data_IF_519087272175
#
_entry.id   IF_519087272175
#
_cell.length_a   1.000
_cell.length_b   1.000
_cell.length_c   1.000
_cell.angle_alpha   90.00
_cell.angle_beta   90.00
_cell.angle_gamma   90.00
#
_symmetry.space_group_name_H-M   'P 1'
#
loop_
_entity.id
_entity.type
_entity.pdbx_description
1 polymer ?
#
# COMPACT_ATOMS: atom_id res chain seq x y z
N UNK A 1 -8.41 43.68 43.20
CA UNK A 1 -7.48 44.38 42.00
C UNK A 1 -7.29 43.11 41.18
N UNK A 2 -8.37 42.86 40.45
CA UNK A 2 -9.14 43.52 39.92
C UNK A 2 -9.15 41.90 38.77
N UNK A 3 -10.71 41.67 38.43
CA UNK A 3 -11.32 40.70 37.51
C UNK A 3 -10.76 40.23 36.32
N UNK A 4 -11.69 39.11 36.10
CA UNK A 4 -12.97 38.61 35.04
C UNK A 4 -12.37 38.49 33.66
N UNK A 5 -12.79 37.23 33.02
CA UNK A 5 -13.78 36.92 32.67
C UNK A 5 -13.62 35.35 32.03
N UNK A 6 -14.49 34.73 31.96
CA UNK A 6 -15.27 33.25 30.84
C UNK A 6 -15.95 34.28 30.23
N UNK A 7 -15.99 33.69 28.76
CA UNK A 7 -16.86 33.36 27.30
C UNK A 7 -16.82 32.61 26.42
N UNK A 8 -18.01 31.60 27.01
CA UNK A 8 -18.67 30.73 26.11
C UNK A 8 -19.93 31.68 25.86
N UNK A 9 -20.67 31.87 24.67
CA UNK A 9 -22.06 31.38 24.14
C UNK A 9 -22.44 31.06 23.22
N UNK A 10 -23.14 29.54 23.07
CA UNK A 10 -24.69 29.43 22.85
C UNK A 10 -25.06 29.82 21.20
N UNK A 11 -25.32 28.37 20.81
CA UNK A 11 -26.83 28.35 20.15
C UNK A 11 -27.50 29.73 19.92
N UNK A 12 -28.35 29.45 18.45
CA UNK A 12 -30.00 29.23 18.05
C UNK A 12 -30.10 29.02 16.55
N UNK A 13 -30.77 27.85 16.11
CA UNK A 13 -31.89 27.53 16.13
C UNK A 13 -33.00 28.74 15.09
N UNK A 14 -33.44 27.58 14.01
CA UNK A 14 -34.28 28.29 13.55
C UNK A 14 -34.65 26.96 12.18
N UNK A 15 -35.38 26.39 12.13
CA UNK A 15 -36.63 26.08 11.49
C UNK A 15 -36.65 25.70 9.97
N UNK A 16 -37.29 25.28 9.21
CA UNK A 16 -38.14 23.99 9.21
C UNK A 16 -38.85 24.54 7.85
N UNK A 17 -39.45 23.17 7.06
CA UNK A 17 -40.97 23.30 6.07
C UNK A 17 -40.25 23.36 4.95
N UNK A 18 -40.89 22.56 3.79
CA UNK A 18 -42.61 21.54 4.51
C UNK A 18 -42.12 20.74 2.87
N UNK A 19 -43.58 19.72 3.08
CA UNK A 19 -43.92 18.38 2.95
C UNK A 19 -44.73 18.96 2.06
N UNK A 20 -45.62 18.07 1.35
CA UNK A 20 -46.67 17.23 0.45
C UNK A 20 -46.93 16.78 -0.80
N UNK A 21 -46.66 15.92 -1.33
CA UNK A 21 -47.98 14.58 -1.12
C UNK A 21 -49.31 15.44 -2.09
N UNK A 22 -49.64 14.13 -2.31
CA UNK A 22 -50.93 13.91 -2.87
C UNK A 22 -51.04 14.96 -4.51
N UNK A 23 -52.21 14.38 -5.90
CA UNK A 23 -52.58 13.33 -6.01
C UNK A 23 -53.43 13.19 -7.56
N UNK A 24 -53.99 12.01 -7.88
CA UNK A 24 -54.61 11.75 -8.96
C UNK A 24 -55.25 12.83 -9.62
N UNK A 25 -55.81 12.12 -11.03
CA UNK A 25 -57.37 12.50 -11.39
C UNK A 25 -57.93 13.82 -12.49
N UNK A 26 -58.76 13.09 -13.76
CA UNK A 26 -59.40 13.44 -14.22
C UNK A 26 -58.68 13.91 -15.87
N UNK A 27 -59.07 13.70 -17.06
CA UNK A 27 -60.38 12.58 -17.21
C UNK A 27 -60.89 13.47 -18.55
N UNK A 28 -60.95 12.41 -19.64
CA UNK A 28 -62.19 12.68 -21.17
C UNK A 28 -61.97 13.92 -21.49
N UNK A 29 -62.35 13.61 -23.06
CA UNK A 29 -63.02 13.03 -24.02
C UNK A 29 -62.90 13.56 -25.56
N UNK A 30 -62.79 12.74 -26.52
CA UNK A 30 -63.54 13.05 -27.73
C UNK A 30 -63.33 12.01 -28.56
N UNK A 31 -63.89 11.42 -29.53
CA UNK A 31 -64.09 10.71 -30.77
C UNK A 31 -63.67 11.66 -32.07
N UNK A 32 -63.55 10.89 -33.17
CA UNK A 32 -63.54 11.25 -34.48
C UNK A 32 -62.32 10.28 -35.40
N UNK A 33 -63.29 9.69 -36.06
CA UNK A 33 -62.89 8.63 -37.16
C UNK A 33 -62.28 9.86 -38.46
N UNK A 34 -61.92 8.54 -39.12
CA UNK A 34 -61.56 8.89 -40.92
C UNK A 34 -60.34 9.36 -41.39
N UNK A 35 -59.57 8.86 -42.45
CA UNK A 35 -59.51 8.62 -44.03
C UNK A 35 -58.15 10.04 -43.82
N UNK A 36 -57.10 9.25 -44.58
CA UNK A 36 -56.41 10.24 -45.59
C UNK A 36 -54.54 9.73 -45.63
N UNK A 37 -54.32 9.18 -46.54
CA UNK A 37 -52.82 8.58 -46.84
C UNK A 37 -52.90 9.92 -48.13
N UNK A 38 -52.13 10.52 -48.86
CA UNK A 38 -50.68 10.23 -48.98
C UNK A 38 -49.28 11.06 -49.17
N UNK A 39 -48.27 10.18 -49.52
CA UNK A 39 -47.25 10.83 -49.66
C UNK A 39 -46.18 11.70 -49.18
N UNK A 40 -44.93 11.52 -49.55
CA UNK A 40 -43.62 13.13 -49.79
C UNK A 40 -42.95 13.36 -48.64
N UNK A 41 -42.21 12.57 -48.14
CA UNK A 41 -40.49 12.92 -48.42
C UNK A 41 -40.31 13.81 -47.31
N UNK A 42 -39.73 13.71 -46.21
CA UNK A 42 -38.67 14.62 -45.53
C UNK A 42 -37.53 13.40 -45.51
N UNK A 43 -36.01 13.62 -45.99
CA UNK A 43 -35.26 13.13 -45.62
C UNK A 43 -34.34 13.46 -44.18
N UNK A 44 -34.95 12.68 -43.20
CA UNK A 44 -33.96 13.28 -42.02
C UNK A 44 -32.71 12.61 -42.07
N UNK A 45 -31.60 13.60 -42.24
CA UNK A 45 -29.89 13.31 -41.78
C UNK A 45 -29.76 13.28 -40.16
N UNK A 46 -29.89 11.63 -40.09
CA UNK A 46 -29.54 11.46 -38.61
C UNK A 46 -27.94 11.93 -38.00
N UNK A 47 -28.48 13.09 -37.33
CA UNK A 47 -27.14 12.95 -36.71
C UNK A 47 -26.70 12.03 -36.24
N UNK A 48 -25.53 11.71 -36.23
CA UNK A 48 -24.53 10.37 -35.68
C UNK A 48 -24.64 10.66 -34.02
N UNK A 49 -25.62 9.95 -33.50
CA UNK A 49 -25.68 10.20 -31.83
C UNK A 49 -24.27 10.46 -30.89
N UNK A 50 -23.88 11.45 -30.70
CA UNK A 50 -22.82 11.10 -29.49
C UNK A 50 -23.24 9.86 -28.73
N UNK A 51 -22.98 8.81 -28.59
CA UNK A 51 -22.72 8.05 -27.47
C UNK A 51 -21.69 8.77 -26.74
N UNK A 52 -22.27 9.41 -25.78
CA UNK A 52 -21.61 10.17 -24.28
C UNK A 52 -21.37 8.58 -23.85
N UNK A 53 -20.18 8.09 -24.31
CA UNK A 53 -18.92 6.80 -23.08
C UNK A 53 -19.31 7.36 -22.19
N UNK A 54 -19.99 6.45 -21.44
CA UNK A 54 -19.99 6.35 -20.11
C UNK A 54 -18.41 6.76 -19.51
N UNK A 55 -18.03 6.98 -18.57
CA UNK A 55 -17.02 7.02 -17.60
C UNK A 55 -16.27 5.69 -17.49
N UNK A 56 -15.16 5.57 -18.66
CA UNK A 56 -15.02 4.10 -18.80
C UNK A 56 -14.69 3.68 -16.96
N UNK A 57 -15.14 2.58 -16.70
CA UNK A 57 -15.04 2.21 -15.59
C UNK A 57 -13.59 1.22 -15.81
N UNK A 58 -12.83 1.56 -14.89
CA UNK A 58 -11.03 1.60 -14.69
C UNK A 58 -11.15 -0.48 -14.23
N UNK A 59 -10.63 -1.26 -14.98
CA UNK A 59 -10.57 -2.50 -14.63
C UNK A 59 -9.87 -2.29 -13.43
N UNK A 60 -10.48 -3.37 -12.49
CA UNK A 60 -9.49 -3.76 -10.92
C UNK A 60 -8.71 -5.09 -11.22
N UNK A 61 -7.43 -4.94 -10.73
CA UNK A 61 -6.69 -5.72 -10.93
C UNK A 61 -5.83 -5.81 -9.54
N UNK A 62 -5.99 -6.95 -8.81
CA UNK A 62 -5.65 -7.87 -7.77
C UNK A 62 -3.84 -8.30 -7.28
N UNK A 63 -2.98 -7.45 -7.12
CA UNK A 63 -1.89 -7.89 -7.26
C UNK A 63 -1.26 -8.29 -5.20
N UNK A 64 -0.41 -8.99 -4.79
CA UNK A 64 -0.18 -9.70 -4.08
C UNK A 64 1.43 -9.41 -4.08
N UNK A 65 1.87 -9.07 -2.97
CA UNK A 65 3.35 -9.06 -2.34
C UNK A 65 3.71 -9.31 -1.02
N UNK A 66 5.19 -9.67 -0.91
CA UNK A 66 5.55 -9.65 0.82
C UNK A 66 6.86 -9.24 0.75
N UNK A 67 7.21 -9.01 2.32
CA UNK A 67 8.73 -8.13 2.60
C UNK A 67 8.62 -8.70 3.87
N UNK A 68 9.69 -7.72 4.38
CA UNK A 68 9.84 -7.81 5.98
C UNK A 68 10.62 -6.91 6.63
N UNK A 69 10.40 -7.24 8.18
CA UNK A 69 11.52 -6.00 8.74
C UNK A 69 12.56 -6.94 9.19
N UNK A 70 13.76 -6.99 8.13
CA UNK A 70 15.02 -7.67 8.71
C UNK A 70 15.78 -6.91 9.80
N UNK A 71 15.86 -7.48 11.44
CA UNK A 71 16.84 -7.13 12.75
C UNK A 71 18.05 -7.67 12.84
N UNK A 72 19.22 -7.13 12.41
CA UNK A 72 20.28 -7.35 13.22
C UNK A 72 20.26 -7.12 14.44
N UNK A 73 21.07 -7.65 15.40
CA UNK A 73 21.64 -7.92 16.72
C UNK A 73 19.90 -8.19 17.73
N UNK A 74 19.03 -8.90 16.68
CA UNK A 74 17.90 -9.37 17.44
C UNK A 74 17.95 -10.12 19.20
N UNK A 75 19.22 -10.91 19.19
CA UNK A 75 19.33 -11.50 20.40
C UNK A 75 19.78 -10.44 21.26
N UNK A 76 20.09 -9.69 21.44
CA UNK A 76 21.20 -8.85 21.69
C UNK A 76 20.62 -7.53 22.20
N UNK A 77 20.91 -6.41 23.25
CA UNK A 77 20.57 -5.81 23.48
C UNK A 77 19.51 -4.61 23.00
N UNK A 78 18.86 -4.15 23.70
CA UNK A 78 18.08 -3.58 22.40
C UNK A 78 18.27 -2.14 22.03
N UNK A 79 19.04 -1.65 22.85
CA UNK A 79 19.77 -0.61 21.60
C UNK A 79 21.01 -0.39 20.56
N UNK A 80 21.10 -1.74 20.53
CA UNK A 80 22.06 -2.26 19.90
C UNK A 80 21.40 -2.85 18.52
N UNK A 81 19.32 -3.14 18.49
CA UNK A 81 18.98 -3.58 17.46
C UNK A 81 18.43 -2.65 16.49
N UNK A 82 19.32 -2.73 15.44
CA UNK A 82 18.63 -1.81 13.92
C UNK A 82 17.81 -3.20 12.48
N UNK A 83 17.32 -1.88 12.55
CA UNK A 83 16.41 -2.76 11.18
C UNK A 83 16.78 -1.74 10.00
N UNK A 84 17.02 -2.72 8.71
CA UNK A 84 16.96 -2.69 7.19
C UNK A 84 15.92 -1.84 6.96
N UNK A 85 16.02 -0.88 6.61
CA UNK A 85 14.89 -0.34 5.70
C UNK A 85 15.07 0.67 4.64
N UNK A 86 13.89 0.75 3.38
CA UNK A 86 14.67 1.51 1.90
C UNK A 86 13.97 2.40 1.61
N UNK A 87 14.87 3.37 1.59
CA UNK A 87 14.28 4.78 0.61
C UNK A 87 13.91 5.12 -0.37
N UNK A 88 12.91 5.80 -1.01
CA UNK A 88 12.17 5.92 -2.13
C UNK A 88 12.19 7.62 -2.52
N UNK A 89 12.56 8.02 -3.43
CA UNK A 89 12.17 9.40 -3.66
C UNK A 89 10.96 9.37 -4.56
N UNK A 90 9.93 10.51 -3.32
CA UNK A 90 8.52 11.06 -4.62
C UNK A 90 8.52 11.84 -5.74
N UNK A 91 7.38 11.60 -6.12
CA UNK A 91 7.53 13.06 -6.87
C UNK A 91 8.06 14.33 -7.19
N UNK A 92 8.01 14.92 -5.41
CA UNK A 92 8.69 16.29 -5.40
C UNK A 92 10.06 15.97 -4.41
N UNK A 93 10.45 15.22 -4.84
CA UNK A 93 11.93 15.03 -4.59
C UNK A 93 12.12 14.51 -3.36
N UNK A 94 11.45 13.86 -2.07
CA UNK A 94 11.61 13.95 -0.61
C UNK A 94 11.33 12.38 -0.57
N UNK A 95 12.71 12.22 0.39
CA UNK A 95 12.80 10.60 0.84
C UNK A 95 11.53 10.00 1.41
N UNK A 96 10.83 8.76 1.13
CA UNK A 96 9.99 8.10 1.87
C UNK A 96 10.77 6.79 2.11
N UNK A 97 10.80 6.27 4.00
CA UNK A 97 11.02 4.95 4.17
C UNK A 97 10.28 4.71 4.57
N UNK A 98 10.48 3.22 3.83
CA UNK A 98 8.91 2.11 4.12
C UNK A 98 10.38 0.67 4.22
N UNK A 99 9.41 -0.47 4.29
CA UNK A 99 9.51 -1.65 4.77
C UNK A 99 10.32 -2.22 3.04
N UNK A 100 10.85 -3.09 3.41
CA UNK A 100 11.39 -3.72 1.61
C UNK A 100 10.18 -4.90 1.17
N UNK A 101 9.98 -5.11 0.67
CA UNK A 101 8.53 -5.62 -0.45
C UNK A 101 8.49 -5.82 -1.40
N UNK A 102 8.22 -6.96 -2.25
CA UNK A 102 8.10 -6.97 -3.94
C UNK A 102 7.00 -8.22 -4.68
N UNK A 103 6.93 -8.26 -5.39
CA UNK A 103 6.31 -8.83 -5.63
C UNK A 103 6.19 -10.38 -5.43
N UNK A 104 5.28 -11.42 -5.07
CA UNK A 104 4.85 -12.59 -5.01
C UNK A 104 4.97 -13.41 -6.54
N UNK A 105 6.20 -14.45 -6.53
CA UNK A 105 6.31 -14.64 -8.28
C UNK A 105 5.89 -16.27 -7.85
N UNK A 106 5.81 -16.71 -9.70
CA UNK A 106 5.46 -17.78 -9.35
C UNK A 106 5.99 -18.92 -9.01
N UNK A 107 5.12 -20.15 -7.76
CA UNK A 107 5.89 -21.07 -7.39
C UNK A 107 6.27 -20.48 -5.67
N UNK A 108 6.56 -19.43 -5.90
CA UNK A 108 6.95 -18.66 -4.08
C UNK A 108 5.80 -18.82 -3.33
N UNK A 109 6.07 -18.92 -2.48
CA UNK A 109 5.27 -18.62 -0.57
C UNK A 109 5.61 -16.98 -0.09
N UNK A 110 4.90 -17.04 0.55
CA UNK A 110 4.99 -15.18 0.73
C UNK A 110 6.00 -15.00 1.80
N UNK A 111 6.69 -16.00 2.44
CA UNK A 111 7.83 -16.05 3.27
C UNK A 111 9.38 -16.00 2.27
N UNK A 112 9.18 -17.01 1.12
CA UNK A 112 10.00 -16.82 0.15
C UNK A 112 10.25 -15.46 -0.48
N UNK A 113 9.09 -15.49 -0.79
CA UNK A 113 9.28 -13.51 -1.78
C UNK A 113 9.79 -12.71 -0.61
N UNK A 114 9.11 -12.37 1.03
CA UNK A 114 9.97 -11.88 1.74
C UNK A 114 11.11 -11.94 1.91
N UNK A 115 11.92 -13.13 2.32
CA UNK A 115 13.39 -13.68 2.13
C UNK A 115 14.26 -13.12 1.00
N UNK A 116 13.88 -13.67 -0.37
CA UNK A 116 14.25 -12.72 -1.45
C UNK A 116 14.47 -11.60 -1.80
N UNK A 117 13.41 -10.70 -1.35
CA UNK A 117 12.72 -9.07 -1.54
C UNK A 117 13.53 -8.47 -0.36
N UNK A 118 13.94 -9.23 0.57
CA UNK A 118 14.71 -8.14 1.86
C UNK A 118 15.84 -7.95 1.44
N UNK A 119 16.24 -9.50 0.71
CA UNK A 119 17.77 -9.62 -0.04
C UNK A 119 18.06 -8.72 -1.36
N UNK A 120 17.05 -8.26 -2.17
CA UNK A 120 17.41 -7.43 -3.37
C UNK A 120 17.58 -6.53 -2.61
N UNK A 121 15.97 -5.95 -2.40
CA UNK A 121 16.45 -4.12 -2.04
C UNK A 121 17.16 -3.61 -1.07
N UNK A 122 18.18 -4.68 -0.08
CA UNK A 122 18.72 -4.28 0.71
C UNK A 122 20.03 -4.84 0.97
N UNK A 123 20.46 -6.00 0.20
CA UNK A 123 22.01 -6.84 0.28
C UNK A 123 21.70 -7.70 1.44
N UNK A 124 20.88 -7.60 2.36
CA UNK A 124 20.74 -8.41 3.65
C UNK A 124 20.26 -9.47 3.57
N UNK A 125 20.73 -10.66 4.58
CA UNK A 125 20.59 -11.95 4.32
C UNK A 125 19.54 -12.66 5.58
N UNK A 126 18.78 -12.65 5.50
CA UNK A 126 17.82 -13.74 6.98
C UNK A 126 16.93 -14.46 6.95
N UNK A 127 16.19 -14.87 7.78
CA UNK A 127 15.09 -15.78 7.84
C UNK A 127 13.95 -15.48 8.87
N UNK A 128 12.69 -15.64 8.69
CA UNK A 128 11.79 -15.13 8.60
C UNK A 128 11.12 -16.02 10.28
N UNK A 129 11.09 -15.05 11.29
CA UNK A 129 10.64 -15.60 12.63
C UNK A 129 9.13 -15.60 12.71
N UNK A 130 8.52 -14.67 12.48
CA UNK A 130 6.61 -14.69 12.62
C UNK A 130 6.58 -13.77 11.79
N UNK A 131 5.09 -13.66 11.35
CA UNK A 131 4.27 -12.54 10.47
C UNK A 131 4.16 -11.45 11.15
N UNK A 132 4.17 -10.46 10.99
CA UNK A 132 3.98 -9.26 11.11
C UNK A 132 2.69 -8.70 11.32
N UNK A 133 1.73 -9.12 9.80
CA UNK A 133 0.52 -9.03 9.55
C UNK A 133 0.39 -9.19 7.75
N UNK A 134 -0.28 -8.33 7.68
CA UNK A 134 -0.85 -7.92 6.45
C UNK A 134 -1.12 -5.99 5.93
N UNK A 135 -1.08 -5.50 4.66
CA UNK A 135 -1.43 -4.22 4.72
C UNK A 135 -1.92 -4.53 3.21
N UNK A 136 -3.33 -3.93 3.37
CA UNK A 136 -4.40 -3.54 1.96
C UNK A 136 -4.66 -2.50 1.62
N UNK A 137 -4.11 -1.96 0.09
CA UNK A 137 -4.56 -0.57 -0.48
C UNK A 137 -4.50 -0.97 -1.58
N UNK A 138 -4.93 0.94 -2.23
CA UNK A 138 -5.70 0.95 -3.76
C UNK A 138 -4.44 2.11 -4.51
N UNK A 139 -4.51 1.76 -5.49
CA UNK A 139 -3.79 3.14 -6.05
C UNK A 139 -4.06 2.84 -7.66
N UNK A 140 -4.09 3.89 -8.65
CA UNK A 140 -4.23 3.77 -10.01
C UNK A 140 -3.52 3.85 -10.53
N UNK A 141 -3.09 3.19 -11.88
CA UNK A 141 -1.40 3.20 -12.50
C UNK A 141 -1.86 2.78 -13.98
N UNK A 142 -1.39 3.61 -14.94
CA UNK A 142 -1.64 2.77 -16.19
C UNK A 142 -3.15 2.04 -16.48
N UNK A 143 -4.00 3.25 -16.13
CA UNK A 143 -5.84 3.38 -16.62
C UNK A 143 -5.80 2.27 -16.22
N UNK A 144 -5.55 1.51 -14.68
CA UNK A 144 -6.13 0.72 -13.96
C UNK A 144 -6.18 0.44 -12.26
N UNK A 145 -7.39 0.13 -12.04
CA UNK A 145 -7.22 0.71 -9.98
C UNK A 145 -6.72 -1.10 -9.52
N UNK A 146 -5.88 -0.89 -8.74
CA UNK A 146 -4.98 -1.56 -8.35
C UNK A 146 -5.02 -2.09 -6.88
N UNK A 147 -5.94 -3.15 -6.61
CA UNK A 147 -6.09 -3.90 -5.66
C UNK A 147 -4.82 -4.18 -4.40
N UNK A 148 -3.72 -3.90 -3.82
CA UNK A 148 -2.13 -4.04 -3.09
C UNK A 148 -2.74 -4.46 -2.21
N UNK A 149 -2.00 -6.27 -1.73
CA UNK A 149 -1.88 -6.81 -0.44
C UNK A 149 -0.57 -7.23 -0.25
N UNK A 150 -0.20 -6.91 0.66
CA UNK A 150 1.17 -7.20 1.30
C UNK A 150 1.46 -7.69 2.62
N UNK A 151 2.20 -9.12 2.55
CA UNK A 151 2.54 -9.65 4.19
C UNK A 151 3.49 -9.44 4.11
N UNK A 152 3.80 -8.77 5.67
CA UNK A 152 5.42 -8.60 6.02
C UNK A 152 5.83 -9.79 7.11
N UNK A 153 6.71 -9.68 7.77
CA UNK A 153 7.68 -10.63 8.41
C UNK A 153 8.31 -10.02 9.01
N UNK A 154 8.21 -10.47 9.97
CA UNK A 154 9.52 -10.14 11.47
C UNK A 154 10.84 -10.87 11.13
N UNK A 155 11.94 -10.50 10.46
CA UNK A 155 13.16 -11.40 10.32
C UNK A 155 13.86 -10.91 11.38
N UNK A 156 14.86 -12.29 11.30
CA UNK A 156 16.43 -12.35 11.79
C UNK A 156 17.76 -12.37 11.10
N UNK A 157 18.42 -11.01 10.94
CA UNK A 157 19.34 -10.75 10.16
C UNK A 157 20.54 -12.25 9.94
N UNK A 158 20.90 -13.02 9.02
CA UNK A 158 22.07 -14.11 9.02
C UNK A 158 23.12 -13.59 8.58
N UNK A 159 23.52 -11.89 7.89
CA UNK A 159 24.32 -11.97 7.18
C UNK A 159 24.65 -10.85 5.74
N UNK A 160 24.93 -10.76 5.17
CA UNK A 160 25.27 -9.49 3.96
C UNK A 160 25.59 -8.19 4.56
N UNK A 161 25.57 -7.12 3.24
CA UNK A 161 25.88 -6.09 3.61
C UNK A 161 24.89 -5.22 2.86
N UNK A 162 24.53 -3.99 3.42
CA UNK A 162 23.75 -2.74 2.79
C UNK A 162 24.29 -2.33 1.55
N UNK A 163 23.32 -2.68 -0.03
CA UNK A 163 23.09 -2.62 -0.95
C UNK A 163 21.91 -1.53 -2.00
N UNK A 164 22.52 -0.43 -2.32
CA UNK A 164 21.16 -0.16 -3.24
C UNK A 164 20.97 -0.13 -4.75
N UNK A 165 21.50 -1.58 -5.00
CA UNK A 165 21.62 -1.57 -6.51
C UNK A 165 20.44 -2.22 -6.75
N UNK A 166 19.52 -2.35 -6.09
CA UNK A 166 17.91 -2.33 -6.89
C UNK A 166 17.59 -0.91 -7.50
N UNK A 167 17.26 -1.02 -8.67
CA UNK A 167 16.58 0.05 -9.56
C UNK A 167 15.37 0.84 -8.77
N UNK A 168 14.76 -0.06 -7.73
CA UNK A 168 13.64 0.74 -7.23
C UNK A 168 13.92 1.23 -5.75
N UNK A 169 15.09 1.42 -5.41
CA UNK A 169 15.61 1.98 -4.33
C UNK A 169 16.56 2.86 -4.11
N UNK A 170 16.59 3.79 -4.02
CA UNK A 170 17.32 5.60 -4.00
C UNK A 170 18.23 4.97 -2.80
N UNK A 171 18.31 4.56 -1.57
CA UNK A 171 18.91 4.39 -0.43
C UNK A 171 18.45 3.00 0.34
N UNK A 172 19.31 2.76 1.21
CA UNK A 172 19.51 1.60 2.30
C UNK A 172 20.04 1.77 3.69
N UNK A 173 19.43 1.78 4.64
CA UNK A 173 19.85 2.38 5.74
C UNK A 173 19.62 1.44 7.07
N UNK A 174 20.51 0.80 7.89
CA UNK A 174 19.80 0.49 9.32
C UNK A 174 19.86 1.84 9.90
N UNK A 175 18.44 1.31 10.80
CA UNK A 175 17.71 2.37 11.73
C UNK A 175 17.62 1.70 13.16
N UNK A 176 18.08 2.20 14.07
CA UNK A 176 17.51 2.34 15.36
C UNK A 176 16.67 1.31 15.55
N UNK A 177 16.04 0.26 15.92
CA UNK A 177 14.43 0.12 16.14
C UNK A 177 13.72 0.83 17.27
N UNK A 178 14.05 1.91 18.00
CA UNK A 178 13.23 2.56 18.75
C UNK A 178 12.64 3.94 17.93
N UNK A 179 13.77 4.30 16.71
CA UNK A 179 13.45 5.06 15.79
C UNK A 179 12.47 4.62 14.34
N UNK A 180 11.80 3.74 14.20
CA UNK A 180 10.81 3.15 13.21
C UNK A 180 9.68 3.78 13.32
N UNK A 181 9.18 3.98 14.29
CA UNK A 181 7.86 4.95 14.41
C UNK A 181 8.15 6.48 14.03
N UNK A 182 9.16 6.97 13.77
CA UNK A 182 9.04 8.09 13.51
C UNK A 182 10.26 7.89 12.03
N UNK A 183 10.52 7.07 11.73
CA UNK A 183 11.66 7.10 10.27
C UNK A 183 10.14 6.94 9.12
N UNK A 184 9.53 5.92 9.38
CA UNK A 184 8.97 4.98 8.15
C UNK A 184 7.41 5.95 8.22
N UNK A 185 7.62 6.33 6.77
CA UNK A 185 6.69 6.86 6.04
C UNK A 185 5.04 7.00 6.00
N UNK A 186 4.59 5.42 6.22
CA UNK A 186 3.18 4.76 6.35
C UNK A 186 2.81 4.35 7.25
N UNK A 187 1.64 5.03 8.21
CA UNK A 187 0.80 4.74 9.40
C UNK A 187 0.65 3.17 9.28
N UNK A 188 0.43 2.84 7.97
CA UNK A 188 0.22 1.29 8.84
C UNK A 188 1.35 0.17 8.80
N UNK A 189 3.09 0.66 8.05
CA UNK A 189 4.16 -0.06 8.58
C UNK A 189 4.37 0.54 9.83
N UNK A 190 4.58 1.76 10.56
CA UNK A 190 4.34 1.75 11.82
C UNK A 190 3.79 0.74 12.51
N UNK A 191 2.84 0.79 12.67
CA UNK A 191 1.92 -0.64 13.45
C UNK A 191 2.40 -1.73 13.33
N UNK A 192 2.91 -1.63 11.95
CA UNK A 192 4.11 -3.27 11.99
C UNK A 192 4.96 -3.16 12.88
N UNK A 193 5.78 -2.21 12.67
CA UNK A 193 7.09 -1.84 13.62
C UNK A 193 6.58 -2.00 15.18
N UNK A 194 5.38 -1.21 15.60
CA UNK A 194 5.20 -1.62 17.07
C UNK A 194 5.02 -3.18 17.72
N UNK A 195 4.38 -3.61 16.41
CA UNK A 195 4.19 -5.18 16.33
C UNK A 195 5.33 -6.00 16.26
N UNK A 196 6.23 -5.69 15.81
CA UNK A 196 8.12 -5.85 15.32
C UNK A 196 8.67 -6.19 16.99
N UNK A 197 8.22 -4.64 17.95
CA UNK A 197 8.49 -4.94 18.70
C UNK A 197 8.35 -5.36 19.76
N UNK A 198 6.92 -5.18 19.90
CA UNK A 198 6.22 -6.63 20.95
C UNK A 198 6.96 -7.90 21.06
N UNK A 199 6.90 -8.75 19.43
CA UNK A 199 7.76 -10.06 19.30
C UNK A 199 8.87 -9.88 19.43
N UNK A 200 9.57 -9.23 19.20
CA UNK A 200 10.78 -9.07 19.91
C UNK A 200 11.21 -9.36 21.39
N UNK A 201 10.28 -8.40 22.11
CA UNK A 201 9.97 -8.84 23.57
C UNK A 201 9.67 -10.29 24.00
N UNK A 202 9.14 -10.71 23.40
CA UNK A 202 8.52 -11.82 23.65
C UNK A 202 9.48 -13.05 22.99
N UNK A 203 10.02 -12.90 22.05
CA UNK A 203 11.64 -13.82 21.46
C UNK A 203 12.17 -13.89 22.62
N UNK A 204 12.59 -12.40 23.78
CA UNK A 204 13.93 -12.15 24.21
C UNK A 204 13.37 -13.16 25.67
N UNK A 205 12.17 -12.28 26.36
CA UNK A 205 12.12 -12.81 27.55
C UNK A 205 11.44 -14.63 27.66
N UNK A 206 10.60 -15.20 26.54
CA UNK A 206 10.06 -16.16 26.38
C UNK A 206 10.57 -17.36 25.49
N UNK A 207 11.67 -17.06 24.59
CA UNK A 207 12.68 -17.40 23.50
C UNK A 207 11.79 -18.11 21.96
N UNK A 208 12.17 -18.76 21.28
CA UNK A 208 11.66 -18.26 20.15
C UNK A 208 9.91 -19.34 20.02
N UNK A 209 10.07 -20.58 20.71
CA UNK A 209 8.72 -20.88 20.87
C UNK A 209 7.36 -20.34 21.30
N UNK A 210 7.23 -19.24 21.58
CA UNK A 210 6.58 -18.58 22.18
C UNK A 210 6.08 -17.27 21.05
N UNK A 211 6.78 -17.39 20.12
CA UNK A 211 6.28 -16.40 18.65
C UNK A 211 5.05 -17.57 18.08
N UNK A 212 4.03 -16.38 17.53
CA UNK A 212 3.20 -16.89 17.17
C UNK A 212 3.57 -18.00 15.72
N UNK A 213 2.70 -19.11 15.76
CA UNK A 213 3.22 -20.20 14.48
C UNK A 213 2.96 -19.05 13.46
N UNK A 214 4.10 -19.23 12.11
CA UNK A 214 3.62 -18.96 10.65
C UNK A 214 2.47 -19.04 10.33
N UNK A 215 1.46 -18.40 9.53
CA UNK A 215 0.19 -18.52 9.08
C UNK A 215 0.54 -19.06 8.06
N UNK A 216 -0.02 -20.58 7.41
CA UNK A 216 0.34 -21.74 6.51
C UNK A 216 -0.35 -20.91 4.99
N UNK A 217 1.11 -20.91 4.05
CA UNK A 217 1.28 -19.81 2.87
C UNK A 217 1.57 -21.20 1.65
N UNK A 218 0.53 -20.60 0.75
CA UNK A 218 0.46 -21.73 -0.19
C UNK A 218 1.57 -21.31 -1.68
N UNK A 219 2.28 -22.12 -2.39
CA UNK A 219 3.23 -21.48 -3.73
C UNK A 219 1.92 -20.63 -4.49
N UNK A 220 2.67 -19.91 -5.01
CA UNK A 220 1.84 -18.66 -6.11
C UNK A 220 1.40 -19.59 -7.36
N UNK A 221 0.26 -20.26 -7.73
CA UNK A 221 -0.12 -20.90 -9.02
C UNK A 221 0.21 -20.35 -10.03
N UNK A 222 -0.10 -18.75 -10.64
CA UNK A 222 -0.29 -17.85 -11.59
C UNK A 222 0.53 -16.47 -11.10
N UNK A 223 1.10 -16.13 -12.48
CA UNK A 223 2.22 -14.98 -12.61
C UNK A 223 1.27 -13.96 -11.99
N UNK A 224 1.64 -12.77 -11.57
CA UNK A 224 0.72 -11.80 -11.64
C UNK A 224 1.10 -11.04 -12.65
N UNK A 225 -0.27 -10.35 -13.33
CA UNK A 225 -0.51 -10.10 -14.47
C UNK A 225 -0.15 -8.93 -14.97
N UNK A 226 0.75 -8.06 -13.91
CA UNK A 226 1.39 -6.70 -13.77
C UNK A 226 2.71 -6.22 -13.35
N UNK A 227 3.44 -7.43 -12.96
CA UNK A 227 4.85 -7.75 -12.46
C UNK A 227 5.70 -6.98 -13.89
N UNK A 228 6.05 -5.69 -13.81
CA UNK A 228 6.54 -5.05 -14.49
C UNK A 228 7.14 -4.54 -13.78
N UNK A 229 8.30 -4.57 -12.82
CA UNK A 229 9.44 -3.86 -12.16
C UNK A 229 10.73 -5.04 -12.70
N UNK A 230 11.18 -5.07 -13.51
CA UNK A 230 12.73 -5.67 -13.69
C UNK A 230 13.09 -4.85 -14.80
N UNK A 231 13.55 -3.75 -14.43
CA UNK A 231 14.50 -3.24 -15.49
C UNK A 231 16.09 -3.49 -14.73
N UNK A 232 16.70 -4.50 -14.83
CA UNK A 232 18.19 -3.88 -14.62
C UNK A 232 19.30 -2.79 -14.71
N UNK A 233 19.47 -2.48 -13.81
CA UNK A 233 21.08 -1.96 -14.30
C UNK A 233 21.60 -2.37 -15.36
N UNK A 234 21.80 -2.00 -16.61
CA UNK A 234 22.50 -2.57 -17.66
C UNK A 234 24.33 -2.23 -16.83
N UNK A 235 24.87 -2.92 -17.08
CA UNK A 235 26.13 -3.54 -16.20
C UNK A 235 27.07 -2.30 -16.68
N UNK A 236 27.05 -1.09 -16.29
CA UNK A 236 28.54 -0.50 -16.08
C UNK A 236 29.83 -0.43 -15.14
N UNK A 237 30.62 -0.80 -15.38
CA UNK A 237 31.77 -1.48 -15.13
C UNK A 237 32.25 -0.23 -14.09
N UNK A 238 32.39 -0.83 -12.46
CA UNK A 238 33.85 -0.33 -11.49
C UNK A 238 33.72 0.88 -11.36
N UNK A 239 33.23 1.79 -10.53
CA UNK A 239 33.89 1.80 -9.20
C UNK A 239 33.21 2.43 -7.83
N UNK A 240 34.01 1.92 -6.52
CA UNK A 240 33.67 1.86 -5.75
C UNK A 240 33.19 3.15 -5.07
N UNK A 241 32.54 2.77 -4.21
CA UNK A 241 32.63 4.14 -3.00
C UNK A 241 31.87 3.70 -1.60
N UNK A 242 32.65 3.17 -1.01
CA UNK A 242 32.41 2.57 0.19
C UNK A 242 32.09 3.82 1.10
N UNK A 243 31.01 3.80 1.76
CA UNK A 243 30.62 4.95 2.70
C UNK A 243 29.34 4.42 3.89
N UNK A 244 29.40 3.84 5.01
CA UNK A 244 30.49 4.28 5.88
C UNK A 244 29.81 3.82 7.22
N UNK A 245 30.65 3.29 7.75
CA UNK A 245 30.06 3.07 9.54
C UNK A 245 29.39 2.52 10.42
N UNK A 246 30.07 1.16 10.91
CA UNK A 246 29.49 0.75 11.79
C UNK A 246 30.01 1.06 12.95
N UNK A 247 29.72 1.11 14.33
CA UNK A 247 30.20 1.65 15.59
C UNK A 247 31.14 1.32 16.04
N UNK A 248 32.30 1.39 16.77
CA UNK A 248 32.97 1.19 17.94
C UNK A 248 33.51 2.67 18.51
N UNK A 249 34.27 2.10 19.28
CA UNK A 249 34.44 1.12 20.39
C UNK A 249 33.08 1.03 21.28
#
# INVERSE_FOLDING_TARGET
MSDDEKSQPRRRRGRRRGRRTTSLSGGQTGDGAINGNPTAGLQKSGRPGSTRRGPERLRTVHETSAGGLVIDGIDGPREDQVAALIGRVDRRGRMLWSLPKGHIEQGETAEQTAIREVAEETGIQGSVLASLGRIDYWFVTEGRRVHKTVHHYLMRCSGGELSDEDVEVAEVAWVPLPELPSRLAYADERRLAEVADELIDKLQTDGPAALPPLPPTSPRRRPQTHSRTRNRRPDESVRGRRNGRGPGP
#
